data_IF_778791566721
#
_entry.id   IF_778791566721
#
_cell.length_a   1.000
_cell.length_b   1.000
_cell.length_c   1.000
_cell.angle_alpha   90.00
_cell.angle_beta   90.00
_cell.angle_gamma   90.00
#
_symmetry.space_group_name_H-M   'P 1'
#
loop_
_entity.id
_entity.type
_entity.pdbx_description
1 polymer ?
#
# COMPACT_ATOMS: atom_id res chain seq x y z
N UNK A 1 10.86 -51.29 -23.70
CA UNK A 1 10.50 -51.07 -22.27
C UNK A 1 11.00 -49.54 -22.18
N UNK A 2 9.86 -48.86 -22.32
CA UNK A 2 8.95 -48.91 -20.91
C UNK A 2 9.48 -47.22 -19.74
N UNK A 3 9.01 -46.27 -20.40
CA UNK A 3 7.73 -45.57 -19.45
C UNK A 3 7.55 -46.10 -18.57
N UNK A 4 7.99 -46.18 -16.97
CA UNK A 4 7.22 -46.17 -15.51
C UNK A 4 8.47 -45.92 -14.67
N UNK A 5 9.18 -44.47 -13.75
CA UNK A 5 8.91 -44.23 -12.76
C UNK A 5 9.84 -42.98 -12.69
N UNK A 6 9.15 -42.23 -12.57
CA UNK A 6 9.31 -40.62 -12.16
C UNK A 6 8.07 -39.87 -11.18
N UNK A 7 7.66 -40.22 -10.29
CA UNK A 7 6.29 -39.96 -9.74
C UNK A 7 6.66 -40.31 -8.40
N UNK A 8 7.59 -39.62 -7.31
CA UNK A 8 7.17 -39.83 -6.06
C UNK A 8 8.09 -38.70 -5.59
N UNK A 9 8.27 -37.84 -4.50
CA UNK A 9 9.01 -37.30 -3.98
C UNK A 9 9.89 -35.75 -4.51
N UNK A 10 9.09 -34.58 -4.41
CA UNK A 10 9.44 -33.11 -3.61
C UNK A 10 8.82 -33.03 -2.56
N UNK A 11 8.67 -32.76 -1.65
CA UNK A 11 8.33 -32.23 -0.84
C UNK A 11 9.20 -32.46 0.47
N UNK A 12 10.32 -31.50 0.48
CA UNK A 12 10.90 -31.21 1.66
C UNK A 12 11.96 -30.12 1.30
N UNK A 13 11.88 -28.77 1.33
CA UNK A 13 13.17 -27.95 0.89
C UNK A 13 12.73 -26.40 1.19
N UNK A 14 12.85 -26.07 1.97
CA UNK A 14 12.68 -24.57 2.45
C UNK A 14 12.44 -24.93 4.03
N UNK A 15 13.70 -24.88 4.89
CA UNK A 15 13.98 -24.61 6.25
C UNK A 15 15.22 -23.99 6.19
N UNK A 16 15.99 -23.29 6.93
CA UNK A 16 17.37 -23.06 7.01
C UNK A 16 18.30 -22.04 5.95
N UNK A 17 18.36 -20.83 6.61
CA UNK A 17 19.44 -19.90 6.08
C UNK A 17 19.28 -18.94 7.63
N UNK A 18 19.63 -19.08 8.19
CA UNK A 18 20.21 -18.13 9.41
C UNK A 18 21.52 -18.46 9.46
N UNK A 19 22.54 -16.92 9.58
CA UNK A 19 23.49 -17.14 10.44
C UNK A 19 25.13 -16.12 9.46
N UNK A 20 25.30 -15.43 9.93
CA UNK A 20 26.56 -14.47 9.89
C UNK A 20 26.57 -13.58 8.78
N UNK A 21 26.56 -11.84 8.89
CA UNK A 21 27.76 -11.52 8.59
C UNK A 21 27.60 -10.42 10.32
N UNK A 22 28.73 -10.18 11.19
CA UNK A 22 29.40 -9.42 11.73
C UNK A 22 30.11 -8.62 11.23
N UNK A 23 30.23 -7.21 11.33
CA UNK A 23 31.26 -6.29 11.79
C UNK A 23 32.01 -5.62 10.39
N UNK A 24 31.72 -4.49 10.20
CA UNK A 24 32.98 -3.46 9.91
C UNK A 24 32.26 -1.86 10.13
N UNK A 25 32.56 -1.36 11.25
CA UNK A 25 32.25 0.29 11.87
C UNK A 25 33.01 0.89 10.95
N UNK A 26 32.64 2.14 10.61
CA UNK A 26 33.12 3.62 10.59
C UNK A 26 32.39 4.41 11.44
N UNK A 27 33.08 5.48 11.93
CA UNK A 27 32.67 6.15 13.52
C UNK A 27 32.40 7.67 12.92
N UNK A 28 30.95 8.07 13.36
CA UNK A 28 30.89 9.36 13.19
C UNK A 28 30.10 9.47 14.45
N UNK A 29 30.62 9.89 15.60
CA UNK A 29 30.07 10.05 16.98
C UNK A 29 28.85 10.29 17.23
N UNK A 30 28.15 9.63 17.97
CA UNK A 30 27.01 9.43 19.04
C UNK A 30 26.27 7.93 19.34
N UNK A 31 27.62 7.56 19.54
CA UNK A 31 27.06 5.90 20.23
C UNK A 31 26.96 5.79 21.84
N UNK A 32 25.56 5.92 22.10
CA UNK A 32 25.26 5.57 23.65
C UNK A 32 24.77 4.13 23.53
N UNK A 33 25.29 3.26 24.42
CA UNK A 33 25.59 1.79 24.40
C UNK A 33 23.92 1.13 24.01
N UNK A 34 23.64 0.84 23.48
CA UNK A 34 22.09 -0.32 23.43
C UNK A 34 21.55 -0.44 24.97
N UNK A 35 20.80 0.02 25.22
CA UNK A 35 20.22 -0.47 26.25
C UNK A 35 18.64 -1.33 25.40
N UNK A 36 19.02 -2.18 25.79
CA UNK A 36 17.15 -3.12 25.19
C UNK A 36 16.30 -2.92 26.02
N UNK A 37 15.17 -2.48 26.02
CA UNK A 37 14.29 -2.32 27.04
C UNK A 37 14.26 -3.70 27.57
N UNK A 38 13.95 -3.55 29.19
CA UNK A 38 13.87 -4.79 29.77
C UNK A 38 12.30 -5.26 29.54
N UNK A 39 11.37 -3.63 29.38
CA UNK A 39 10.04 -4.15 29.61
C UNK A 39 9.56 -3.22 28.50
N UNK A 40 8.40 -3.92 27.47
CA UNK A 40 8.31 -2.97 26.55
C UNK A 40 6.51 -2.40 27.08
N UNK A 41 6.60 -0.92 26.52
CA UNK A 41 5.09 -0.59 27.01
C UNK A 41 3.96 -1.58 26.07
N UNK A 42 2.89 -1.70 26.80
CA UNK A 42 1.69 -2.91 26.49
C UNK A 42 1.31 -2.43 24.79
N UNK A 43 1.02 -1.09 24.30
CA UNK A 43 0.78 -0.57 23.55
C UNK A 43 1.52 -0.92 22.13
N UNK A 44 2.49 -2.10 22.54
CA UNK A 44 3.53 -2.24 21.48
C UNK A 44 2.72 -3.87 20.90
N UNK A 45 2.85 -4.24 19.17
CA UNK A 45 2.62 -4.93 18.47
C UNK A 45 2.98 -4.62 17.10
N UNK A 46 4.29 -4.32 17.17
CA UNK A 46 4.42 -4.09 15.67
C UNK A 46 5.23 -5.79 14.88
N UNK A 47 4.70 -5.63 13.78
CA UNK A 47 4.29 -6.88 12.76
C UNK A 47 5.55 -6.86 11.80
N UNK A 48 6.03 -6.01 11.22
CA UNK A 48 6.50 -6.40 10.32
C UNK A 48 8.14 -4.98 10.77
N UNK A 49 9.14 -5.68 10.38
CA UNK A 49 10.78 -5.32 10.48
C UNK A 49 10.82 -3.93 9.58
N UNK A 50 10.15 -3.25 8.88
CA UNK A 50 10.54 -2.18 8.65
C UNK A 50 10.35 -1.10 9.38
N UNK A 51 11.34 -0.08 9.53
CA UNK A 51 11.85 1.09 10.44
C UNK A 51 10.15 2.24 10.65
N UNK A 52 9.28 2.03 11.55
CA UNK A 52 8.19 2.66 12.23
C UNK A 52 8.72 3.36 13.39
N UNK A 53 7.66 4.43 13.17
CA UNK A 53 7.57 5.61 14.76
C UNK A 53 6.55 5.29 15.22
N UNK A 54 6.21 5.79 16.20
CA UNK A 54 5.20 5.64 17.31
C UNK A 54 5.27 6.98 18.18
N UNK A 55 3.92 7.65 18.68
CA UNK A 55 3.92 8.69 19.87
C UNK A 55 3.18 7.97 20.75
N UNK A 56 3.60 8.09 21.80
CA UNK A 56 2.79 7.66 23.03
C UNK A 56 2.63 8.95 24.43
N UNK A 57 1.63 8.91 23.97
CA UNK A 57 1.39 10.17 25.11
C UNK A 57 0.54 9.16 26.48
N UNK A 58 1.53 9.98 27.75
CA UNK A 58 1.43 9.72 29.44
C UNK A 58 0.65 10.52 30.09
N UNK A 59 -0.59 10.51 30.03
CA UNK A 59 -1.48 12.21 30.52
C UNK A 59 -1.33 11.83 31.71
N UNK A 60 -1.01 11.26 32.61
CA UNK A 60 -0.45 11.29 34.28
C UNK A 60 0.81 11.90 34.78
N UNK A 61 1.61 11.81 34.07
CA UNK A 61 3.00 12.48 34.26
C UNK A 61 3.61 13.58 32.73
N UNK A 62 2.38 14.01 32.23
CA UNK A 62 2.09 14.75 30.69
C UNK A 62 3.99 14.44 30.19
N UNK A 63 3.53 13.55 29.61
CA UNK A 63 5.16 13.16 29.14
C UNK A 63 4.35 12.29 27.10
N UNK A 64 5.30 13.19 26.25
CA UNK A 64 5.17 12.69 25.14
C UNK A 64 6.60 11.62 24.85
N UNK A 65 6.48 10.55 24.19
CA UNK A 65 7.19 9.47 23.94
C UNK A 65 7.30 9.02 22.25
N UNK A 66 8.73 9.49 21.55
CA UNK A 66 8.72 8.56 20.90
C UNK A 66 9.57 7.79 20.70
N UNK A 67 9.21 6.94 20.16
CA UNK A 67 9.60 5.21 19.47
C UNK A 67 9.59 5.05 18.07
N UNK A 68 10.61 4.21 18.09
CA UNK A 68 11.08 3.55 16.84
C UNK A 68 11.26 1.99 16.78
N UNK A 69 10.83 1.12 15.91
CA UNK A 69 10.98 -0.48 15.74
C UNK A 69 11.08 -0.31 14.62
N UNK A 70 13.03 -1.15 14.55
CA UNK A 70 13.09 -1.88 13.24
C UNK A 70 13.06 -3.55 13.87
N UNK A 71 12.74 -4.19 14.71
CA UNK A 71 12.99 -5.31 14.92
C UNK A 71 13.81 -5.38 16.55
N UNK A 72 13.80 -3.96 17.12
CA UNK A 72 14.02 -3.58 18.85
C UNK A 72 13.63 -2.64 18.75
N UNK A 73 13.22 -2.68 19.93
CA UNK A 73 12.56 -0.79 20.84
C UNK A 73 13.26 -0.31 21.28
N UNK A 74 13.33 1.36 20.25
CA UNK A 74 13.65 2.28 21.06
C UNK A 74 13.11 3.51 21.27
N UNK A 75 13.41 3.89 22.18
CA UNK A 75 12.92 5.39 22.46
C UNK A 75 14.46 6.39 22.02
N UNK A 76 13.14 7.24 21.53
CA UNK A 76 14.17 8.47 20.29
C UNK A 76 13.93 9.66 21.16
N UNK A 77 13.02 10.05 21.79
CA UNK A 77 12.46 11.37 22.35
C UNK A 77 12.04 11.17 23.41
N UNK A 78 12.12 11.99 24.90
CA UNK A 78 10.96 12.37 26.03
C UNK A 78 10.88 13.93 25.82
N UNK A 79 9.74 14.19 25.98
CA UNK A 79 8.99 15.66 25.67
C UNK A 79 8.59 15.76 26.55
N UNK A 80 8.17 16.77 27.09
CA UNK A 80 7.12 17.36 28.30
C UNK A 80 6.18 17.98 27.48
N UNK A 81 4.54 17.58 27.56
CA UNK A 81 3.16 17.82 27.27
C UNK A 81 2.65 18.41 27.81
N UNK A 82 1.36 19.13 27.44
CA UNK A 82 0.44 19.93 28.11
C UNK A 82 -0.73 18.87 27.63
N UNK A 83 -1.52 18.43 28.18
CA UNK A 83 -3.24 17.56 27.97
C UNK A 83 -4.34 18.45 28.63
N UNK A 84 -5.40 18.07 27.85
CA UNK A 84 -6.77 18.70 28.89
C UNK A 84 -6.53 18.78 30.36
N UNK A 85 -7.29 19.84 30.62
CA UNK A 85 -7.43 20.40 31.89
C UNK A 85 -8.28 19.44 33.12
N UNK A 86 -9.13 18.41 32.15
CA UNK A 86 -9.98 17.63 33.00
C UNK A 86 -9.03 15.82 32.89
N UNK A 87 -9.18 15.35 34.26
CA UNK A 87 -8.68 13.90 34.09
C UNK A 87 -9.24 13.35 33.57
N UNK A 88 -9.02 11.61 32.96
CA UNK A 88 -9.77 10.62 32.51
C UNK A 88 -9.88 10.67 30.92
N UNK A 89 -10.40 9.90 30.42
CA UNK A 89 -11.49 9.97 28.86
C UNK A 89 -11.74 10.58 28.90
N UNK A 90 -11.91 11.09 27.30
CA UNK A 90 -12.78 12.35 26.52
C UNK A 90 -14.13 11.40 26.42
N UNK A 91 -15.34 11.73 26.56
CA UNK A 91 -16.60 11.54 26.45
C UNK A 91 -17.28 12.32 25.24
N UNK A 92 -16.79 13.54 25.86
CA UNK A 92 -18.20 14.43 25.55
C UNK A 92 -17.29 16.07 24.84
N UNK A 93 -18.32 16.42 23.91
CA UNK A 93 -18.05 17.83 23.17
C UNK A 93 -17.87 18.48 24.55
N UNK A 94 -16.49 19.36 24.86
CA UNK A 94 -16.68 20.32 26.07
C UNK A 94 -16.38 20.27 27.10
N UNK A 95 -15.86 18.51 27.25
CA UNK A 95 -15.48 17.88 27.96
C UNK A 95 -13.97 18.02 29.12
N UNK A 96 -13.19 18.81 28.45
CA UNK A 96 -11.61 19.90 28.74
C UNK A 96 -10.65 18.78 28.86
N UNK A 97 -11.76 17.02 28.61
CA UNK A 97 -10.77 15.92 28.33
C UNK A 97 -9.57 15.48 27.19
N UNK A 98 -8.50 15.23 27.14
CA UNK A 98 -8.00 14.48 26.01
C UNK A 98 -8.18 13.20 25.97
N UNK A 99 -8.35 12.26 25.12
CA UNK A 99 -9.25 11.25 25.02
C UNK A 99 -7.89 10.02 24.94
N UNK A 100 -7.99 8.93 25.35
CA UNK A 100 -7.38 7.86 25.78
C UNK A 100 -8.11 7.09 24.24
N UNK A 101 -6.54 6.12 23.92
CA UNK A 101 -6.88 5.30 22.52
C UNK A 101 -5.69 5.54 21.64
N UNK A 102 -6.04 4.45 20.95
CA UNK A 102 -5.16 4.59 19.19
C UNK A 102 -5.55 5.88 18.22
N UNK A 103 -4.81 6.28 17.76
CA UNK A 103 -4.92 7.07 16.88
C UNK A 103 -3.69 7.70 15.72
N UNK A 104 -4.30 8.47 14.75
CA UNK A 104 -3.58 8.81 14.10
C UNK A 104 -3.70 10.47 13.31
N UNK A 105 -2.30 10.45 13.00
CA UNK A 105 -2.40 12.08 12.14
C UNK A 105 -2.64 12.29 10.88
N UNK A 106 -3.70 12.45 10.44
CA UNK A 106 -4.45 12.65 9.33
C UNK A 106 -3.75 14.12 8.65
N UNK A 107 -3.44 15.15 8.94
CA UNK A 107 -3.46 16.25 8.28
C UNK A 107 -2.18 17.03 9.33
N UNK A 108 -1.36 17.92 8.82
CA UNK A 108 -0.53 18.70 9.08
C UNK A 108 -0.41 20.19 8.52
N UNK A 109 -1.01 21.16 9.82
CA UNK A 109 -0.68 22.41 9.41
C UNK A 109 0.30 23.70 9.97
N UNK A 110 0.81 24.22 9.02
CA UNK A 110 2.35 24.88 9.70
C UNK A 110 1.39 26.62 10.25
N UNK A 111 2.29 27.12 10.73
CA UNK A 111 2.76 28.46 11.41
C UNK A 111 1.71 29.32 10.42
N UNK A 112 1.48 29.50 9.20
CA UNK A 112 0.82 29.93 8.28
C UNK A 112 -0.18 29.96 8.27
N UNK A 113 -0.61 29.04 8.81
CA UNK A 113 -2.16 28.60 8.22
C UNK A 113 -3.10 28.41 9.93
N UNK A 114 -1.87 28.70 10.76
CA UNK A 114 -2.39 28.78 12.16
C UNK A 114 -2.70 29.60 13.15
N UNK A 115 -3.66 30.36 14.12
CA UNK A 115 -3.53 30.92 14.90
C UNK A 115 -2.60 30.84 15.89
N UNK A 116 -2.03 32.02 16.26
CA UNK A 116 -0.87 32.32 17.07
C UNK A 116 -0.57 31.26 18.66
N UNK A 117 -1.70 30.74 18.85
CA UNK A 117 -2.17 29.76 19.94
C UNK A 117 -1.81 28.81 19.95
N UNK A 118 -1.63 27.85 18.62
CA UNK A 118 -0.74 26.61 17.83
C UNK A 118 0.07 26.77 17.85
N UNK A 119 1.07 27.98 18.00
CA UNK A 119 2.73 27.56 17.63
C UNK A 119 3.18 27.20 16.52
N UNK A 120 4.23 26.55 16.21
CA UNK A 120 4.86 26.49 14.81
C UNK A 120 4.00 25.31 13.77
N UNK A 121 3.67 23.97 14.63
CA UNK A 121 3.03 23.60 13.33
C UNK A 121 1.51 22.74 14.62
N UNK A 122 0.88 22.17 13.85
CA UNK A 122 -0.32 21.25 14.48
C UNK A 122 -0.50 19.96 13.50
N UNK A 123 -0.82 19.12 14.49
CA UNK A 123 -1.31 17.57 13.55
C UNK A 123 -2.49 17.56 13.95
N UNK A 124 -4.09 17.62 13.65
CA UNK A 124 -4.68 16.52 14.10
C UNK A 124 -5.01 15.43 14.02
N UNK A 125 -5.40 14.82 15.20
CA UNK A 125 -5.98 13.42 15.33
C UNK A 125 -7.00 13.12 14.98
N UNK A 126 -7.13 11.80 14.33
CA UNK A 126 -8.18 11.03 13.60
C UNK A 126 -9.38 10.51 14.78
N UNK A 127 -9.78 11.25 15.89
CA UNK A 127 -11.10 11.78 17.12
C UNK A 127 -11.73 12.25 16.51
N UNK A 128 -12.93 11.39 17.02
CA UNK A 128 -13.10 10.09 17.31
C UNK A 128 -13.49 9.15 16.29
N UNK A 129 -12.49 8.61 16.51
CA UNK A 129 -12.52 7.05 15.79
C UNK A 129 -13.69 6.32 15.51
N UNK A 130 -13.53 5.04 15.05
CA UNK A 130 -14.80 4.12 14.61
C UNK A 130 -15.35 3.67 16.18
N UNK A 131 -14.06 3.49 17.38
CA UNK A 131 -14.07 2.74 18.74
C UNK A 131 -14.82 4.05 19.81
N UNK A 132 -14.96 5.41 19.45
CA UNK A 132 -15.49 6.58 19.88
C UNK A 132 -16.47 6.53 19.13
N UNK A 133 -17.14 6.62 18.36
CA UNK A 133 -18.22 6.92 17.90
C UNK A 133 -19.02 5.33 18.56
N UNK A 134 -18.89 4.55 18.22
CA UNK A 134 -19.70 3.39 18.56
C UNK A 134 -19.88 3.42 20.24
N UNK A 135 -18.83 3.69 20.96
CA UNK A 135 -19.31 4.45 22.11
C UNK A 135 -20.00 5.53 22.54
N UNK A 136 -20.42 5.71 22.05
CA UNK A 136 -21.65 7.30 21.80
C UNK A 136 -20.63 8.27 22.24
N UNK A 137 -19.50 8.58 22.21
CA UNK A 137 -18.26 9.92 22.28
C UNK A 137 -18.51 10.43 21.17
N UNK A 138 -18.18 11.49 21.38
CA UNK A 138 -18.42 12.64 20.77
C UNK A 138 -17.25 14.05 20.87
N UNK A 139 -17.22 15.06 19.90
CA UNK A 139 -16.47 16.20 20.02
C UNK A 139 -15.60 15.89 18.76
N UNK A 140 -14.62 17.12 18.50
CA UNK A 140 -13.61 17.00 17.50
C UNK A 140 -12.74 17.94 18.04
N UNK A 141 -11.24 17.85 17.06
CA UNK A 141 -10.64 19.20 17.09
C UNK A 141 -9.34 18.80 18.02
N UNK A 142 -9.22 17.15 18.35
CA UNK A 142 -8.04 17.09 19.20
C UNK A 142 -7.12 16.82 18.69
N UNK A 143 -5.74 18.07 18.48
CA UNK A 143 -4.35 18.25 17.65
C UNK A 143 -3.53 17.84 18.80
N UNK A 144 -2.25 17.62 18.36
CA UNK A 144 -0.74 17.92 18.49
C UNK A 144 -0.43 18.87 17.99
N UNK A 145 0.14 19.88 18.72
CA UNK A 145 0.19 21.53 18.32
C UNK A 145 1.56 22.21 19.35
N UNK A 146 2.27 23.19 18.82
CA UNK A 146 2.99 23.97 19.40
C UNK A 146 2.08 25.02 20.30
N UNK A 147 3.07 25.54 20.99
CA UNK A 147 2.27 26.45 21.55
C UNK A 147 3.06 28.17 22.31
N UNK A 148 2.11 29.01 21.93
CA UNK A 148 2.82 30.40 22.40
C UNK A 148 3.00 31.15 23.44
N UNK A 149 2.01 30.20 24.68
CA UNK A 149 2.37 30.70 25.95
C UNK A 149 3.50 29.42 27.19
N UNK A 150 3.63 29.53 28.29
CA UNK A 150 4.44 28.81 28.42
C UNK A 150 3.94 27.52 28.67
N UNK A 151 4.68 25.90 29.07
CA UNK A 151 3.39 25.09 29.00
C UNK A 151 3.69 24.47 30.48
N UNK A 152 2.19 25.15 30.62
CA UNK A 152 2.17 24.37 32.08
C UNK A 152 1.13 22.77 31.88
N UNK A 153 0.72 22.35 33.55
CA UNK A 153 0.76 20.11 32.89
C UNK A 153 -0.96 20.95 32.90
N UNK A 154 -1.55 20.33 32.43
CA UNK A 154 -3.01 20.05 32.21
C UNK A 154 -3.65 21.56 31.67
N UNK A 155 -3.15 22.26 30.87
CA UNK A 155 -3.69 23.46 30.30
C UNK A 155 -4.31 23.59 28.97
N UNK A 156 -4.76 22.74 28.53
CA UNK A 156 -5.97 22.35 26.83
C UNK A 156 -6.87 22.08 26.99
N UNK A 157 -7.95 22.65 26.26
CA UNK A 157 -9.06 22.15 26.34
C UNK A 157 -9.31 20.79 25.87
N UNK A 158 -8.24 20.04 25.33
CA UNK A 158 -8.33 18.30 25.66
C UNK A 158 -7.38 18.00 24.03
N UNK A 159 -6.19 19.22 23.43
CA UNK A 159 -5.11 18.95 23.03
C UNK A 159 -4.06 18.48 23.28
N UNK A 160 -2.54 18.00 22.82
CA UNK A 160 -1.81 17.49 23.16
C UNK A 160 -0.54 19.05 22.70
N UNK A 161 -0.27 19.94 23.83
CA UNK A 161 0.55 20.66 23.34
C UNK A 161 2.04 20.63 23.60
N UNK A 162 2.76 21.05 23.08
CA UNK A 162 4.14 20.78 23.12
C UNK A 162 4.92 22.43 23.11
N UNK A 163 6.64 22.41 23.49
CA UNK A 163 6.90 23.94 22.84
C UNK A 163 7.30 23.74 21.80
N UNK A 164 7.68 24.76 21.08
CA UNK A 164 7.69 25.38 19.09
C UNK A 164 8.67 23.93 19.20
N UNK A 165 9.86 24.33 19.54
CA UNK A 165 11.31 23.18 18.65
C UNK A 165 11.10 22.01 18.76
N UNK A 166 10.17 21.37 20.14
CA UNK A 166 9.77 20.10 20.36
C UNK A 166 8.93 19.85 19.21
N UNK A 167 7.84 20.37 18.96
CA UNK A 167 7.11 19.81 17.69
C UNK A 167 7.77 20.19 16.45
N UNK A 168 8.70 21.09 16.18
CA UNK A 168 9.01 20.96 14.71
C UNK A 168 10.22 19.79 14.94
N UNK A 169 11.15 19.34 16.18
CA UNK A 169 11.56 18.12 15.87
C UNK A 169 10.80 16.64 16.28
N UNK A 170 9.89 17.02 16.26
CA UNK A 170 8.67 15.73 16.13
C UNK A 170 7.87 15.24 15.06
N UNK A 171 8.00 16.44 14.05
CA UNK A 171 7.28 16.54 13.13
C UNK A 171 8.03 15.54 11.77
N UNK A 172 9.60 15.98 11.89
CA UNK A 172 9.92 14.81 10.87
C UNK A 172 9.84 13.09 10.90
N UNK A 173 9.36 13.13 12.43
CA UNK A 173 8.89 11.41 12.43
C UNK A 173 7.42 11.12 12.00
N UNK A 174 6.56 11.98 12.12
CA UNK A 174 4.83 11.82 11.75
C UNK A 174 4.88 11.40 9.70
N UNK A 175 4.63 10.56 9.89
CA UNK A 175 3.97 9.89 8.30
C UNK A 175 2.10 10.11 8.84
N UNK A 176 1.72 10.95 7.83
CA UNK A 176 0.45 11.36 8.08
C UNK A 176 -0.31 9.93 7.51
N UNK A 177 -1.76 9.67 8.34
CA UNK A 177 -2.24 8.40 8.30
C UNK A 177 -0.92 7.13 8.77
N UNK A 178 -0.22 7.04 9.03
CA UNK A 178 0.29 5.72 9.28
C UNK A 178 1.37 5.80 10.96
N UNK A 179 2.20 6.75 10.88
CA UNK A 179 2.38 7.33 12.56
C UNK A 179 1.42 7.23 13.61
N UNK A 180 1.11 6.26 14.28
CA UNK A 180 0.02 6.11 15.57
C UNK A 180 0.33 7.33 16.56
N UNK A 181 -0.51 8.15 17.26
CA UNK A 181 -0.51 8.53 18.23
C UNK A 181 -1.35 7.44 19.43
N UNK A 182 -0.72 6.93 20.33
CA UNK A 182 -1.36 6.53 21.72
C UNK A 182 -1.45 6.98 22.83
N UNK A 183 -2.83 6.84 23.16
CA UNK A 183 -3.08 8.16 24.18
C UNK A 183 -3.27 7.12 25.19
N UNK A 184 -2.64 7.22 26.53
CA UNK A 184 -2.93 6.81 27.82
C UNK A 184 -3.17 7.31 28.96
N UNK A 185 -3.50 6.98 29.92
CA UNK A 185 -3.95 7.67 31.43
C UNK A 185 -2.06 7.42 31.95
N UNK A 186 -1.81 6.16 32.20
CA UNK A 186 -0.18 5.69 32.51
C UNK A 186 -0.23 4.21 31.90
N UNK A 187 1.17 4.28 31.88
CA UNK A 187 1.68 3.06 30.47
C UNK A 187 1.84 2.10 31.82
N UNK A 188 1.50 1.15 30.90
CA UNK A 188 1.73 -0.05 31.46
C UNK A 188 2.57 -1.17 30.88
N UNK A 189 3.46 -2.14 31.20
CA UNK A 189 4.66 -2.47 30.69
C UNK A 189 4.09 -4.08 30.55
N UNK A 190 4.83 -4.96 29.65
CA UNK A 190 4.95 -6.23 29.14
C UNK A 190 5.80 -7.20 29.05
N UNK A 191 6.01 -8.29 29.21
CA UNK A 191 7.46 -9.10 28.76
C UNK A 191 7.64 -9.54 27.10
N UNK A 192 8.53 -9.41 26.78
CA UNK A 192 9.21 -9.52 25.05
C UNK A 192 8.37 -10.67 24.86
N UNK A 193 7.97 -11.82 25.68
CA UNK A 193 7.02 -12.77 25.54
C UNK A 193 6.14 -13.24 25.37
N UNK A 194 5.16 -12.44 26.04
CA UNK A 194 3.67 -11.96 26.01
C UNK A 194 3.72 -11.38 24.44
N UNK A 195 4.28 -10.73 24.21
CA UNK A 195 4.24 -9.61 22.82
C UNK A 195 4.15 -10.82 21.97
N UNK A 196 5.53 -11.39 21.79
CA UNK A 196 5.43 -12.32 20.62
C UNK A 196 4.60 -12.96 20.43
N UNK A 197 3.85 -14.07 21.78
CA UNK A 197 2.77 -14.52 21.36
C UNK A 197 1.58 -14.10 21.09
N UNK A 198 0.93 -12.88 20.83
CA UNK A 198 0.42 -11.85 20.99
C UNK A 198 0.47 -11.56 19.32
N UNK A 199 1.80 -11.01 18.72
CA UNK A 199 2.02 -10.93 18.21
C UNK A 199 1.88 -11.65 16.71
N UNK A 200 1.82 -12.93 16.82
CA UNK A 200 1.69 -14.47 16.47
C UNK A 200 0.25 -14.37 15.93
N UNK A 201 -0.69 -14.64 17.06
CA UNK A 201 -2.06 -15.19 17.31
C UNK A 201 -2.58 -13.36 16.77
N UNK A 202 -2.45 -12.79 16.50
CA UNK A 202 -2.97 -11.87 15.25
C UNK A 202 -2.38 -11.78 14.21
N UNK A 203 -1.20 -12.05 13.83
CA UNK A 203 -0.70 -12.15 12.54
C UNK A 203 -1.60 -13.32 11.82
N UNK A 204 -1.53 -14.82 12.39
CA UNK A 204 -2.22 -15.58 12.04
C UNK A 204 -4.32 -15.53 11.64
N UNK A 205 -4.39 -14.55 12.45
CA UNK A 205 -5.84 -13.90 12.78
C UNK A 205 -5.96 -13.42 11.26
N UNK A 206 -5.36 -12.25 11.35
CA UNK A 206 -5.24 -10.95 9.71
C UNK A 206 -5.17 -11.80 8.86
N UNK A 207 -3.97 -13.03 8.41
CA UNK A 207 -3.65 -13.77 7.40
C UNK A 207 -5.00 -14.48 7.04
N UNK A 208 -5.25 -15.49 7.51
CA UNK A 208 -6.49 -16.27 7.46
C UNK A 208 -7.85 -15.57 6.85
N UNK A 209 -8.14 -14.00 7.77
CA UNK A 209 -8.88 -13.06 7.10
C UNK A 209 -9.10 -12.97 5.90
N UNK A 210 -7.45 -12.39 5.67
CA UNK A 210 -7.12 -12.14 4.70
C UNK A 210 -7.66 -12.73 2.97
N UNK A 211 -7.29 -14.50 3.41
CA UNK A 211 -7.45 -15.46 2.66
C UNK A 211 -9.11 -15.42 2.39
N UNK A 212 -9.75 -15.44 3.64
CA UNK A 212 -11.14 -15.53 3.31
C UNK A 212 -11.81 -14.92 2.47
N UNK A 213 -10.86 -13.80 1.34
CA UNK A 213 -11.63 -13.03 0.77
C UNK A 213 -12.45 -14.15 -0.84
N UNK A 214 -10.87 -14.80 -0.29
CA UNK A 214 -11.12 -15.93 -1.61
C UNK A 214 -12.02 -17.32 -1.45
N UNK A 215 -12.35 -17.04 0.01
CA UNK A 215 -13.37 -18.26 0.27
C UNK A 215 -14.24 -19.35 -0.92
N UNK A 216 -15.17 -19.80 -0.74
CA UNK A 216 -15.97 -20.04 -1.78
C UNK A 216 -17.68 -19.89 -0.73
N UNK A 217 -17.52 -19.76 0.53
CA UNK A 217 -18.24 -19.18 1.44
C UNK A 217 -18.77 -18.18 2.01
N UNK A 218 -19.25 -16.81 1.83
CA UNK A 218 -19.36 -15.51 2.24
C UNK A 218 -19.21 -15.76 3.69
N UNK A 219 -20.14 -16.72 4.43
CA UNK A 219 -20.47 -16.91 5.70
C UNK A 219 -19.09 -17.52 6.44
N UNK A 220 -17.88 -17.53 5.97
CA UNK A 220 -16.47 -17.60 6.42
C UNK A 220 -16.10 -16.69 6.45
N UNK A 221 -16.17 -15.69 5.71
CA UNK A 221 -15.46 -14.78 5.96
C UNK A 221 -16.37 -13.78 7.18
N UNK A 222 -17.76 -13.46 7.14
CA UNK A 222 -18.20 -13.10 8.31
C UNK A 222 -18.19 -13.33 9.75
N UNK A 223 -17.43 -15.12 9.70
CA UNK A 223 -16.98 -15.44 10.65
C UNK A 223 -16.02 -14.82 11.78
N UNK A 224 -15.00 -14.06 10.71
CA UNK A 224 -13.87 -12.80 11.98
C UNK A 224 -14.44 -11.88 12.18
N UNK A 225 -15.91 -11.39 11.74
CA UNK A 225 -16.53 -9.96 12.19
C UNK A 225 -17.17 -10.25 13.93
N UNK A 226 -17.32 -9.58 14.89
CA UNK A 226 -18.02 -9.79 15.74
C UNK A 226 -20.07 -9.91 15.46
N UNK A 227 -20.68 -10.66 16.25
CA UNK A 227 -21.68 -10.49 15.63
C UNK A 227 -22.51 -9.41 15.58
N UNK A 228 -22.68 -8.08 16.65
CA UNK A 228 -22.84 -7.03 16.54
C UNK A 228 -22.58 -6.20 15.40
N UNK A 229 -21.85 -6.79 15.04
CA UNK A 229 -20.93 -5.99 13.41
C UNK A 229 -22.06 -5.64 11.91
N UNK A 230 -22.25 -4.85 11.80
CA UNK A 230 -23.16 -4.55 10.66
C UNK A 230 -22.57 -4.60 9.19
N UNK A 231 -22.79 -5.74 8.73
CA UNK A 231 -21.92 -5.78 7.00
C UNK A 231 -22.60 -5.40 6.04
N UNK A 232 -21.94 -4.99 5.32
CA UNK A 232 -22.96 -4.10 4.14
C UNK A 232 -22.64 -5.99 2.92
N UNK A 233 -23.69 -6.47 3.26
CA UNK A 233 -23.75 -7.63 2.05
C UNK A 233 -23.90 -7.37 0.55
N UNK A 234 -24.41 -6.65 0.22
CA UNK A 234 -24.32 -6.16 -0.90
C UNK A 234 -23.03 -5.76 -1.83
N UNK A 235 -21.86 -6.27 -0.51
CA UNK A 235 -20.62 -6.08 -1.33
C UNK A 235 -20.31 -7.24 -2.02
N UNK A 236 -20.37 -8.65 -1.48
CA UNK A 236 -20.37 -9.99 -1.80
C UNK A 236 -21.11 -9.90 -2.89
N UNK A 237 -22.38 -9.75 -3.10
CA UNK A 237 -22.75 -9.57 -5.16
C UNK A 237 -21.65 -9.35 -5.83
N UNK A 238 -21.28 -7.92 -5.91
CA UNK A 238 -20.17 -7.33 -6.41
C UNK A 238 -18.88 -7.59 -7.04
N UNK A 239 -18.47 -8.00 -5.20
CA UNK A 239 -17.34 -8.76 -5.29
C UNK A 239 -16.79 -9.87 -6.24
N UNK A 240 -18.09 -11.12 -6.00
CA UNK A 240 -17.67 -12.31 -6.17
C UNK A 240 -17.32 -12.51 -7.71
N UNK A 241 -17.78 -11.84 -8.77
CA UNK A 241 -18.06 -11.48 -10.04
C UNK A 241 -16.51 -10.94 -10.21
N UNK A 242 -16.31 -10.54 -9.71
CA UNK A 242 -14.53 -9.72 -10.12
C UNK A 242 -13.62 -10.63 -9.98
N UNK A 243 -13.71 -11.11 -8.53
CA UNK A 243 -12.68 -12.07 -7.95
C UNK A 243 -12.81 -13.53 -8.63
N UNK A 244 -13.91 -14.08 -9.18
CA UNK A 244 -13.59 -15.17 -10.07
C UNK A 244 -13.14 -15.21 -11.59
N UNK A 245 -13.97 -13.88 -12.19
CA UNK A 245 -13.18 -13.15 -13.64
C UNK A 245 -11.48 -13.06 -13.46
N UNK A 246 -10.88 -12.73 -11.87
CA UNK A 246 -9.60 -12.37 -12.11
C UNK A 246 -8.44 -13.77 -11.93
N UNK A 247 -9.14 -14.87 -11.13
CA UNK A 247 -8.84 -16.02 -10.79
C UNK A 247 -8.67 -17.08 -12.09
N UNK A 248 -9.81 -17.14 -12.64
CA UNK A 248 -9.93 -17.59 -14.34
C UNK A 248 -8.92 -16.56 -15.27
N UNK A 249 -8.61 -15.39 -14.97
CA UNK A 249 -7.55 -14.79 -16.08
C UNK A 249 -6.17 -15.31 -15.59
N UNK A 250 -6.07 -15.32 -14.68
CA UNK A 250 -4.53 -15.56 -13.51
C UNK A 250 -4.46 -17.12 -13.26
N UNK A 251 -5.19 -18.03 -12.57
CA UNK A 251 -5.11 -19.01 -12.24
C UNK A 251 -4.76 -18.71 -10.68
N UNK A 252 -4.20 -17.85 -10.03
CA UNK A 252 -4.19 -16.72 -8.82
C UNK A 252 -4.47 -15.59 -9.19
N UNK A 253 -4.95 -14.97 -7.65
CA UNK A 253 -5.50 -14.22 -7.42
C UNK A 253 -6.00 -14.05 -6.06
N UNK A 254 -5.47 -13.00 -5.33
CA UNK A 254 -5.22 -12.82 -3.52
C UNK A 254 -5.52 -11.44 -3.17
N UNK A 255 -6.22 -11.51 -2.17
CA UNK A 255 -6.20 -10.48 -1.76
C UNK A 255 -5.16 -10.04 -0.55
N UNK A 256 -4.09 -9.54 -0.56
CA UNK A 256 -3.28 -9.55 0.38
C UNK A 256 -2.81 -7.64 1.18
N UNK A 257 -2.02 -8.10 2.21
CA UNK A 257 -1.90 -6.82 2.89
C UNK A 257 -0.45 -6.72 2.95
N UNK A 258 0.20 -5.66 3.03
CA UNK A 258 1.37 -5.04 2.88
C UNK A 258 1.62 -3.43 3.95
N UNK A 259 2.63 -3.40 4.65
CA UNK A 259 3.18 -2.26 5.73
C UNK A 259 1.93 -2.26 6.75
N UNK A 260 2.29 -3.85 7.53
CA UNK A 260 0.97 -4.29 8.28
C UNK A 260 1.65 -3.61 9.56
N UNK A 261 0.81 -2.98 10.81
CA UNK A 261 1.10 -2.41 11.76
C UNK A 261 0.16 -3.09 12.95
N UNK A 262 0.62 -3.50 14.16
CA UNK A 262 -0.62 -3.77 14.85
C UNK A 262 -0.24 -2.68 16.59
N UNK A 263 -1.33 -2.27 17.02
CA UNK A 263 -1.44 -1.49 18.22
C UNK A 263 -2.36 -2.30 19.08
N UNK A 264 -2.32 -1.64 20.59
CA UNK A 264 -3.24 -2.56 21.46
C UNK A 264 -3.32 -1.01 22.57
N UNK A 265 -4.49 -1.49 23.01
CA UNK A 265 -5.10 -0.12 23.81
C UNK A 265 -6.23 -0.92 25.20
N UNK A 266 -6.02 -1.03 25.86
CA UNK A 266 -7.47 -1.65 26.40
C UNK A 266 -8.16 -2.72 26.37
N UNK A 267 -7.28 -3.52 25.65
CA UNK A 267 -8.23 -4.90 24.79
C UNK A 267 -8.41 -4.75 23.48
N UNK A 268 -8.37 -3.65 23.26
CA UNK A 268 -8.87 -3.23 21.81
C UNK A 268 -7.27 -2.98 21.19
N UNK A 269 -7.45 -3.82 19.86
CA UNK A 269 -6.30 -3.95 18.88
C UNK A 269 -6.42 -3.33 17.69
N UNK A 270 -5.51 -2.50 17.03
CA UNK A 270 -5.74 -1.68 15.77
C UNK A 270 -4.73 -2.27 15.07
N UNK A 271 -5.32 -3.13 13.93
CA UNK A 271 -4.17 -3.35 12.64
C UNK A 271 -4.69 -2.54 11.52
N UNK A 272 -3.35 -1.61 11.23
CA UNK A 272 -3.68 -1.00 9.71
C UNK A 272 -2.47 -1.32 8.34
N UNK A 273 -3.00 -1.70 7.40
CA UNK A 273 -1.97 -2.15 6.70
C UNK A 273 -2.68 -1.60 4.65
N UNK A 274 -1.57 -1.70 4.31
CA UNK A 274 -2.15 -1.76 2.76
C UNK A 274 -2.77 -2.65 2.18
N UNK A 275 -3.95 -2.74 2.25
CA UNK A 275 -5.21 -3.82 1.48
C UNK A 275 -4.63 -3.72 -0.12
N UNK A 276 -4.33 -4.86 -0.33
CA UNK A 276 -3.81 -5.05 -2.17
C UNK A 276 -4.51 -5.94 -2.48
N UNK A 277 -5.09 -6.07 -3.78
CA UNK A 277 -5.16 -7.03 -5.05
C UNK A 277 -4.66 -7.31 -5.64
N UNK A 278 -3.93 -8.45 -5.67
CA UNK A 278 -2.53 -9.14 -6.42
C UNK A 278 -3.06 -10.73 -7.01
N UNK A 279 -1.93 -10.76 -8.18
CA UNK A 279 -1.53 -11.76 -8.67
C UNK A 279 0.08 -11.98 -8.71
N UNK A 280 0.46 -13.12 -9.69
CA UNK A 280 1.77 -13.32 -9.35
C UNK A 280 2.50 -12.42 -10.02
N UNK A 281 1.93 -11.98 -10.94
CA UNK A 281 2.64 -10.68 -11.25
C UNK A 281 2.69 -9.09 -11.30
N UNK A 282 1.32 -8.82 -11.03
CA UNK A 282 0.74 -7.29 -10.94
C UNK A 282 0.12 -7.47 -8.88
N UNK A 283 0.38 -6.15 -8.92
CA UNK A 283 -0.62 -5.55 -7.48
C UNK A 283 -0.82 -4.65 -7.14
N UNK A 284 -2.64 -4.21 -7.30
CA UNK A 284 -3.06 -2.92 -7.39
C UNK A 284 -3.54 -2.35 -5.80
N UNK A 285 -3.27 -1.25 -5.22
CA UNK A 285 -3.77 -0.55 -3.86
C UNK A 285 -5.06 -0.36 -4.04
N UNK A 286 -5.51 -0.98 -3.11
CA UNK A 286 -7.12 -0.83 -2.66
C UNK A 286 -6.73 0.46 -1.70
N UNK A 287 -5.91 0.64 -0.57
CA UNK A 287 -5.86 1.90 0.17
C UNK A 287 -5.68 0.83 1.65
N UNK A 288 -5.57 1.84 2.21
CA UNK A 288 -4.72 1.86 4.07
C UNK A 288 -6.51 1.31 4.30
N UNK A 289 -5.85 -0.12 5.08
CA UNK A 289 -7.32 -0.40 5.94
C UNK A 289 -7.05 -0.04 7.54
N UNK A 290 -7.80 -0.32 7.75
CA UNK A 290 -7.62 -0.09 9.49
C UNK A 290 -8.85 -0.81 10.10
N UNK A 291 -8.60 -2.08 10.87
CA UNK A 291 -9.44 -2.72 11.18
C UNK A 291 -9.04 -2.85 13.04
N UNK A 292 -10.31 -2.55 13.89
CA UNK A 292 -10.27 -3.20 15.13
C UNK A 292 -10.54 -3.90 15.82
N UNK A 293 -9.41 -4.93 16.13
CA UNK A 293 -9.99 -6.41 16.88
C UNK A 293 -10.23 -6.19 18.30
N UNK A 294 -11.18 -7.20 18.87
CA UNK A 294 -11.30 -7.60 20.54
C UNK A 294 -10.88 -9.19 20.55
N UNK A 295 -10.16 -9.44 21.93
CA UNK A 295 -10.22 -10.85 22.01
C UNK A 295 -11.54 -11.38 22.83
N UNK A 296 -12.24 -12.59 22.10
CA UNK A 296 -13.21 -12.84 22.58
C UNK A 296 -12.75 -14.86 23.09
N UNK A 297 -12.82 -14.51 24.26
CA UNK A 297 -12.09 -16.28 24.81
C UNK A 297 -10.24 -16.53 24.20
N UNK A 298 -10.24 -17.31 23.65
CA UNK A 298 -9.18 -17.69 22.54
C UNK A 298 -8.70 -17.42 20.84
N UNK A 299 -10.13 -16.39 20.76
CA UNK A 299 -10.29 -15.97 19.39
C UNK A 299 -10.34 -14.60 19.04
N UNK A 300 -9.57 -13.92 17.99
CA UNK A 300 -10.22 -12.36 17.81
C UNK A 300 -11.19 -12.28 17.00
N UNK A 301 -11.62 -11.06 17.58
CA UNK A 301 -13.09 -10.83 16.54
C UNK A 301 -13.02 -9.42 15.81
N UNK A 302 -13.33 -9.01 14.48
CA UNK A 302 -12.77 -7.91 14.24
C UNK A 302 -14.53 -6.99 14.32
N UNK A 303 -14.34 -5.81 15.42
CA UNK A 303 -15.46 -5.28 15.76
C UNK A 303 -15.52 -4.04 15.42
N UNK A 304 -14.43 -3.12 14.34
CA UNK A 304 -14.94 -2.28 13.10
C UNK A 304 -13.67 -2.36 12.34
N UNK A 305 -14.39 -2.37 10.64
CA UNK A 305 -13.79 -2.11 10.09
C UNK A 305 -13.56 -0.88 9.19
N UNK A 306 -12.70 0.08 8.43
CA UNK A 306 -13.12 1.13 7.65
C UNK A 306 -11.70 1.67 7.28
N UNK A 307 -11.54 2.01 5.83
CA UNK A 307 -10.49 2.69 5.08
C UNK A 307 -9.75 4.08 5.73
N UNK A 308 -8.72 4.20 6.38
CA UNK A 308 -7.47 5.49 6.97
C UNK A 308 -7.29 5.92 5.49
N UNK A 309 -7.22 5.93 4.32
CA UNK A 309 -6.60 6.30 2.96
C UNK A 309 -7.31 5.79 1.69
N UNK A 310 -8.09 6.41 0.89
CA UNK A 310 -8.24 6.08 -0.41
C UNK A 310 -6.76 6.50 -1.43
N UNK A 311 -6.78 5.42 -2.43
CA UNK A 311 -5.49 5.42 -3.60
C UNK A 311 -5.56 7.31 -4.33
N UNK A 312 -6.50 7.86 -4.51
CA UNK A 312 -7.19 9.06 -5.18
C UNK A 312 -8.06 10.00 -4.18
N UNK A 313 -7.12 10.86 -3.58
CA UNK A 313 -8.18 12.04 -2.39
C UNK A 313 -8.36 13.34 -3.34
N UNK A 314 -8.43 12.94 -4.37
CA UNK A 314 -8.18 13.93 -5.07
C UNK A 314 -9.47 13.82 -7.07
N UNK A 315 -11.05 14.01 -6.51
CA UNK A 315 -11.68 14.28 -7.77
C UNK A 315 -12.40 13.03 -8.06
N UNK A 316 -13.11 12.72 -7.01
CA UNK A 316 -14.63 12.94 -8.07
C UNK A 316 -15.87 12.67 -7.10
N UNK A 317 -16.62 13.54 -6.68
CA UNK A 317 -18.04 13.64 -5.88
C UNK A 317 -18.94 12.80 -6.43
N UNK A 318 -18.85 11.83 -7.47
CA UNK A 318 -20.13 11.69 -8.23
C UNK A 318 -20.03 9.84 -8.62
N UNK A 319 -18.76 9.25 -8.84
CA UNK A 319 -18.98 7.88 -9.03
C UNK A 319 -19.88 7.23 -8.13
N UNK A 320 -20.84 6.60 -7.90
CA UNK A 320 -21.61 5.38 -7.11
C UNK A 320 -19.69 4.92 -6.34
N UNK A 321 -20.60 4.89 -5.32
CA UNK A 321 -19.40 4.56 -4.60
C UNK A 321 -18.58 2.99 -4.30
N UNK A 322 -17.93 2.81 -5.37
CA UNK A 322 -17.77 1.63 -5.37
C UNK A 322 -16.18 1.09 -4.23
N UNK A 323 -16.55 -0.20 -3.51
CA UNK A 323 -16.05 -0.52 -2.96
C UNK A 323 -14.41 -0.48 -3.20
N UNK A 324 -13.70 -0.06 -2.43
CA UNK A 324 -12.33 0.12 -2.54
C UNK A 324 -11.29 -0.72 -3.19
N UNK A 325 -11.40 -1.90 -2.89
CA UNK A 325 -10.95 -3.28 -3.47
C UNK A 325 -11.59 -3.53 -4.20
N UNK A 326 -12.77 -3.46 -4.61
CA UNK A 326 -13.10 -3.68 -6.02
C UNK A 326 -13.04 -2.60 -7.00
N UNK A 327 -12.65 -1.56 -6.94
CA UNK A 327 -11.95 -0.65 -7.53
C UNK A 327 -10.86 -0.88 -7.70
N UNK A 328 -10.07 -1.70 -7.00
CA UNK A 328 -8.81 -2.01 -7.08
C UNK A 328 -8.48 -2.99 -8.00
N UNK A 329 -9.53 -4.66 -7.98
CA UNK A 329 -9.44 -5.31 -8.99
C UNK A 329 -10.10 -5.42 -10.07
N UNK A 330 -10.91 -4.27 -10.25
CA UNK A 330 -11.38 -4.02 -11.59
C UNK A 330 -10.36 -3.32 -12.16
N UNK A 331 -9.38 -2.48 -11.71
CA UNK A 331 -8.57 -1.79 -12.38
C UNK A 331 -7.21 -2.94 -12.94
N UNK A 332 -6.97 -3.67 -11.78
CA UNK A 332 -6.29 -5.11 -12.09
C UNK A 332 -6.50 -5.86 -13.23
N UNK A 333 -8.05 -6.37 -13.47
CA UNK A 333 -8.40 -7.02 -14.61
C UNK A 333 -8.34 -6.25 -16.00
N UNK A 334 -8.31 -4.40 -15.70
CA UNK A 334 -8.74 -3.92 -17.04
C UNK A 334 -7.31 -3.91 -17.18
N UNK A 335 -6.15 -3.89 -16.59
CA UNK A 335 -4.79 -3.75 -17.21
C UNK A 335 -4.24 -5.20 -17.87
N UNK A 336 -4.89 -6.01 -17.19
CA UNK A 336 -4.49 -7.19 -17.37
C UNK A 336 -5.18 -7.66 -18.63
N UNK A 337 -6.17 -6.99 -18.93
CA UNK A 337 -6.81 -7.77 -20.45
C UNK A 337 -6.11 -6.68 -21.45
N UNK A 338 -6.09 -5.52 -20.97
CA UNK A 338 -5.28 -4.61 -21.90
C UNK A 338 -4.20 -5.08 -22.58
N UNK A 339 -3.04 -5.73 -21.40
CA UNK A 339 -1.52 -6.43 -21.71
C UNK A 339 -1.51 -7.31 -22.85
N UNK A 340 -2.73 -8.12 -22.15
CA UNK A 340 -3.26 -9.71 -23.47
C UNK A 340 -3.33 -9.16 -24.61
N UNK A 341 -4.60 -8.07 -24.84
CA UNK A 341 -4.54 -7.20 -25.89
C UNK A 341 -3.66 -6.75 -27.20
N UNK A 342 -2.70 -6.09 -26.37
CA UNK A 342 -1.25 -5.81 -27.10
C UNK A 342 -0.07 -6.92 -27.48
N UNK A 343 -0.34 -7.65 -26.41
CA UNK A 343 0.92 -9.19 -26.47
C UNK A 343 -0.25 -9.85 -28.11
N UNK A 344 -1.09 -9.84 -28.20
CA UNK A 344 -2.12 -10.30 -29.65
C UNK A 344 -1.75 -9.18 -30.47
N UNK A 345 -2.05 -8.23 -30.35
CA UNK A 345 -1.56 -7.37 -31.67
C UNK A 345 0.17 -7.45 -32.18
N UNK A 346 1.51 -7.46 -31.33
CA UNK A 346 2.42 -7.34 -31.04
C UNK A 346 2.81 -8.90 -31.96
N UNK A 347 2.04 -9.97 -31.71
CA UNK A 347 2.68 -11.05 -32.11
C UNK A 347 1.96 -10.94 -33.83
N UNK A 348 0.67 -10.80 -34.03
CA UNK A 348 0.30 -10.90 -35.04
C UNK A 348 0.90 -9.70 -36.05
N UNK A 349 1.24 -8.19 -35.58
CA UNK A 349 2.40 -7.04 -36.34
C UNK A 349 3.52 -7.99 -36.59
N UNK A 350 4.36 -8.70 -35.39
CA UNK A 350 5.30 -9.27 -36.08
C UNK A 350 5.73 -10.82 -37.40
N UNK A 351 4.01 -11.40 -36.77
CA UNK A 351 4.18 -11.97 -37.84
C UNK A 351 4.19 -11.54 -39.41
N UNK A 352 3.12 -10.57 -39.49
CA UNK A 352 3.03 -9.44 -40.63
C UNK A 352 4.37 -9.20 -41.29
N UNK A 353 5.50 -8.62 -40.66
CA UNK A 353 6.66 -7.87 -40.63
C UNK A 353 7.75 -9.25 -41.53
N UNK A 354 7.29 -10.23 -40.54
CA UNK A 354 8.12 -11.55 -40.94
C UNK A 354 7.79 -12.48 -42.24
N UNK A 355 6.40 -12.23 -42.35
CA UNK A 355 6.15 -12.34 -43.88
C UNK A 355 6.39 -11.40 -45.03
N UNK A 356 7.15 -10.65 -44.87
CA UNK A 356 7.39 -9.42 -45.89
C UNK A 356 5.79 -8.61 -46.14
N UNK A 357 4.89 -9.15 -45.73
CA UNK A 357 2.82 -8.62 -45.85
C UNK A 357 3.07 -7.06 -45.49
N UNK A 358 3.21 -6.25 -46.46
CA UNK A 358 3.52 -4.45 -46.09
C UNK A 358 2.19 -3.86 -45.73
N UNK A 359 0.91 -4.68 -46.53
CA UNK A 359 -0.26 -4.43 -46.60
C UNK A 359 -1.28 -4.79 -45.33
N UNK A 360 -0.30 -5.88 -44.73
CA UNK A 360 -0.85 -6.60 -43.51
C UNK A 360 -0.18 -5.73 -42.34
N UNK A 361 1.21 -5.40 -42.15
CA UNK A 361 1.54 -4.47 -41.14
C UNK A 361 1.20 -3.43 -41.62
N UNK A 362 0.99 -2.82 -42.65
CA UNK A 362 0.24 -1.57 -42.34
C UNK A 362 -1.08 -1.13 -41.47
N UNK A 363 -1.68 -2.22 -41.26
CA UNK A 363 -2.96 -2.15 -40.70
C UNK A 363 -2.74 -1.98 -39.20
N UNK A 364 -1.73 -2.43 -38.70
CA UNK A 364 -0.97 -2.18 -37.23
C UNK A 364 -0.69 -1.12 -36.88
N UNK A 365 -0.74 0.47 -37.75
CA UNK A 365 -0.43 1.52 -37.69
C UNK A 365 -1.30 2.31 -37.61
N UNK A 366 -1.27 3.32 -37.22
CA UNK A 366 -2.63 4.11 -36.79
C UNK A 366 -2.46 5.54 -38.31
N UNK A 367 -3.77 5.79 -38.71
CA UNK A 367 -3.21 7.48 -39.92
C UNK A 367 -2.84 8.64 -39.10
N UNK A 368 -2.50 8.55 -37.54
CA UNK A 368 -1.76 9.58 -37.37
C UNK A 368 -0.48 9.18 -36.65
N UNK A 369 0.25 7.97 -37.34
CA UNK A 369 1.17 7.53 -37.16
C UNK A 369 2.73 8.25 -37.98
N UNK A 370 3.58 8.38 -37.23
CA UNK A 370 5.06 9.37 -37.59
C UNK A 370 6.74 8.73 -37.13
N UNK A 371 7.00 8.60 -37.98
CA UNK A 371 8.34 8.06 -37.92
C UNK A 371 9.55 8.28 -38.80
N UNK A 372 10.61 8.74 -38.40
CA UNK A 372 11.79 8.84 -39.11
C UNK A 372 11.30 10.10 -39.94
N UNK A 373 10.95 11.21 -39.86
CA UNK A 373 10.04 12.06 -40.25
C UNK A 373 9.40 11.57 -41.91
N UNK A 374 8.94 10.43 -41.84
CA UNK A 374 7.89 9.94 -42.07
C UNK A 374 6.61 9.91 -41.87
N UNK A 375 5.68 10.35 -42.68
CA UNK A 375 3.93 9.88 -42.13
C UNK A 375 3.68 8.00 -42.25
N UNK A 376 2.81 7.71 -42.51
CA UNK A 376 2.07 5.90 -42.51
C UNK A 376 2.63 5.81 -44.28
N UNK A 377 1.78 6.63 -45.14
CA UNK A 377 2.57 6.46 -46.11
C UNK A 377 3.84 6.57 -46.62
N UNK A 378 4.75 7.21 -46.15
CA UNK A 378 6.01 7.05 -46.69
C UNK A 378 6.64 6.24 -45.98
N UNK A 379 6.18 5.51 -44.68
CA UNK A 379 6.63 4.23 -43.40
C UNK A 379 6.62 3.29 -44.56
N UNK A 380 5.38 3.08 -44.78
CA UNK A 380 5.31 1.78 -45.57
C UNK A 380 5.90 1.89 -47.03
N UNK A 381 5.93 2.55 -47.56
CA UNK A 381 7.01 2.84 -48.55
C UNK A 381 7.94 2.29 -48.58
N UNK A 382 8.80 2.85 -47.67
CA UNK A 382 10.26 2.56 -46.94
C UNK A 382 9.99 1.49 -47.25
N UNK A 383 9.47 0.64 -46.25
CA UNK A 383 8.97 -0.92 -45.75
C UNK A 383 8.66 -1.83 -47.14
N UNK A 384 8.51 -1.09 -47.91
CA UNK A 384 8.21 -2.25 -49.35
C UNK A 384 9.55 -2.21 -49.79
N UNK A 385 10.20 -1.26 -49.88
CA UNK A 385 11.36 -1.15 -50.51
C UNK A 385 12.66 -2.19 -49.83
N UNK A 386 12.48 -2.14 -48.21
CA UNK A 386 13.49 -2.81 -47.50
C UNK A 386 13.15 -4.66 -47.93
N UNK A 387 11.73 -4.63 -47.98
CA UNK A 387 11.40 -6.13 -48.11
C UNK A 387 11.52 -6.55 -49.92
N UNK A 388 11.89 -5.80 -50.59
CA UNK A 388 12.52 -6.28 -52.10
C UNK A 388 13.83 -6.65 -52.23
N UNK A 389 14.76 -5.94 -51.35
CA UNK A 389 16.34 -6.21 -51.22
C UNK A 389 16.71 -7.38 -50.12
N UNK A 390 15.97 -7.45 -48.96
CA UNK A 390 16.43 -8.96 -48.20
C UNK A 390 15.56 -10.11 -48.59
N UNK A 391 16.20 -11.33 -48.82
CA UNK A 391 16.14 -12.48 -49.69
C UNK A 391 14.77 -13.50 -47.83
N UNK A 392 15.04 -12.77 -46.47
CA UNK A 392 13.99 -13.17 -46.03
C UNK A 392 14.68 -12.20 -44.59
N UNK A 393 13.24 -12.23 -43.89
CA UNK A 393 13.31 -11.55 -41.97
C UNK A 393 12.91 -12.28 -40.76
N UNK A 394 13.50 -12.42 -40.08
CA UNK A 394 13.73 -13.07 -38.73
C UNK A 394 13.49 -12.27 -37.91
N UNK A 395 12.41 -11.82 -37.24
CA UNK A 395 12.69 -10.99 -36.24
C UNK A 395 11.95 -12.08 -34.77
N UNK A 396 12.64 -11.60 -33.66
CA UNK A 396 12.61 -12.58 -31.94
C UNK A 396 12.24 -11.14 -31.22
N UNK A 397 11.74 -11.09 -30.08
CA UNK A 397 11.62 -10.02 -28.78
C UNK A 397 11.63 -10.71 -28.14
N UNK A 398 12.39 -9.98 -26.92
CA UNK A 398 12.55 -10.64 -25.52
C UNK A 398 12.25 -9.06 -24.58
N UNK A 399 12.06 -10.04 -23.60
CA UNK A 399 12.00 -8.99 -22.53
C UNK A 399 10.44 -7.77 -22.45
N UNK A 400 9.62 -8.15 -23.23
CA UNK A 400 8.24 -7.51 -23.17
C UNK A 400 7.49 -6.54 -22.51
N UNK A 401 7.40 -5.30 -22.14
CA UNK A 401 7.02 -4.83 -21.33
C UNK A 401 5.90 -3.74 -21.72
N UNK A 402 4.60 -3.70 -21.10
CA UNK A 402 3.64 -2.88 -21.52
C UNK A 402 2.97 -1.78 -20.05
N UNK A 403 3.78 -0.71 -20.44
CA UNK A 403 2.38 0.03 -19.54
C UNK A 403 1.45 1.04 -20.26
N UNK A 404 0.71 1.42 -19.46
CA UNK A 404 -0.76 2.11 -19.80
C UNK A 404 -0.52 3.20 -19.32
N UNK A 405 -0.82 4.57 -19.62
CA UNK A 405 -0.89 5.60 -19.02
C UNK A 405 -2.23 5.93 -18.55
N UNK A 406 -2.78 7.48 -17.83
CA UNK A 406 -3.81 7.40 -17.51
C UNK A 406 -4.85 7.90 -18.74
N UNK A 407 -4.38 8.12 -19.54
CA UNK A 407 -5.13 8.72 -20.85
C UNK A 407 -5.47 7.47 -22.04
N UNK A 408 -4.99 6.22 -21.67
CA UNK A 408 -5.01 4.95 -22.31
C UNK A 408 -4.73 4.70 -23.38
N UNK A 409 -3.50 5.73 -23.90
CA UNK A 409 -1.89 4.75 -24.68
C UNK A 409 -1.09 4.28 -23.40
N UNK A 410 -0.47 3.38 -24.76
CA UNK A 410 0.41 2.19 -23.27
C UNK A 410 1.64 2.30 -24.50
N UNK A 411 2.59 2.33 -23.69
CA UNK A 411 4.02 2.06 -23.96
C UNK A 411 4.59 0.99 -23.91
N UNK A 412 4.91 0.29 -24.92
CA UNK A 412 5.34 -1.02 -25.27
C UNK A 412 7.05 -0.92 -25.47
N UNK A 413 7.84 -1.94 -24.64
CA UNK A 413 9.11 -1.66 -24.74
C UNK A 413 9.52 -3.21 -24.97
N UNK A 414 10.38 -3.71 -25.58
CA UNK A 414 10.81 -4.99 -25.85
C UNK A 414 12.83 -5.12 -26.55
N UNK A 415 13.56 -5.65 -26.81
CA UNK A 415 14.52 -6.08 -27.10
C UNK A 415 14.12 -7.10 -28.59
N UNK A 416 14.90 -6.33 -29.24
CA UNK A 416 14.18 -7.38 -30.86
C UNK A 416 15.96 -7.75 -30.71
N UNK A 417 15.96 -8.61 -31.66
CA UNK A 417 16.92 -9.40 -32.80
C UNK A 417 16.18 -9.62 -34.02
N UNK A 418 16.62 -8.82 -34.69
CA UNK A 418 16.25 -8.72 -36.17
C UNK A 418 17.31 -9.71 -36.90
N UNK A 419 17.31 -10.23 -38.06
CA UNK A 419 18.10 -10.83 -38.92
C UNK A 419 17.32 -11.38 -40.49
N UNK A 420 17.95 -11.12 -41.52
CA UNK A 420 18.02 -10.54 -42.75
C UNK A 420 19.25 -11.36 -43.82
N UNK A 421 18.78 -11.52 -44.69
CA UNK A 421 19.50 -11.61 -45.57
C UNK A 421 20.97 -11.21 -45.90
N UNK A 422 20.89 -9.89 -45.16
CA UNK A 422 22.41 -8.73 -45.32
C UNK A 422 22.69 -7.68 -43.94
N UNK A 423 21.64 -8.30 -43.44
CA UNK A 423 21.67 -7.71 -42.27
C UNK A 423 21.25 -8.31 -40.88
N UNK A 424 22.08 -8.02 -39.64
CA UNK A 424 21.69 -8.84 -38.36
C UNK A 424 21.98 -7.29 -37.82
N UNK A 425 20.97 -7.42 -36.37
CA UNK A 425 21.54 -5.89 -35.24
C UNK A 425 20.20 -6.34 -34.21
N UNK A 426 20.45 -6.27 -32.87
CA UNK A 426 20.24 -6.46 -31.37
C UNK A 426 19.61 -4.75 -31.34
N UNK A 427 18.70 -4.31 -30.41
CA UNK A 427 18.34 -3.56 -29.95
C UNK A 427 17.01 -3.27 -29.39
N UNK A 428 17.10 -2.14 -28.59
CA UNK A 428 15.86 -1.30 -27.92
C UNK A 428 14.70 -0.87 -28.81
N UNK A 429 13.53 -1.43 -29.00
CA UNK A 429 12.31 -1.09 -29.41
C UNK A 429 11.36 -0.69 -28.51
N UNK A 430 10.88 1.09 -28.61
CA UNK A 430 9.90 1.27 -27.40
C UNK A 430 8.74 1.55 -29.00
N UNK A 431 6.91 1.33 -28.97
CA UNK A 431 5.62 2.07 -29.17
C UNK A 431 5.34 2.43 -28.62
N UNK A 432 4.71 3.28 -29.56
CA UNK A 432 3.46 4.69 -28.59
C UNK A 432 2.19 3.54 -29.31
N UNK A 433 1.52 3.36 -28.60
CA UNK A 433 0.27 3.01 -29.34
C UNK A 433 -1.01 3.49 -28.34
N UNK A 434 -1.71 3.58 -29.30
CA UNK A 434 -3.50 4.38 -29.22
C UNK A 434 -4.44 3.55 -29.72
N UNK A 435 -5.65 3.54 -28.98
CA UNK A 435 -7.07 3.05 -29.93
C UNK A 435 -7.34 4.15 -30.93
N UNK A 436 -7.16 3.39 -31.65
CA UNK A 436 -8.32 3.96 -33.32
C UNK A 436 -9.38 2.57 -33.76
N UNK A 437 -10.50 3.57 -33.94
CA UNK A 437 -11.46 2.16 -34.48
C UNK A 437 -11.53 0.81 -33.06
N UNK A 438 -11.36 0.64 -32.24
CA UNK A 438 -11.50 -0.49 -31.07
C UNK A 438 -10.13 -1.31 -30.89
N UNK A 439 -9.06 -1.00 -31.75
CA UNK A 439 -7.70 -1.62 -31.86
C UNK A 439 -6.84 -1.14 -31.20
N UNK A 440 -5.92 -1.62 -30.93
CA UNK A 440 -4.18 -0.92 -30.35
C UNK A 440 -3.92 -0.44 -31.96
N UNK A 441 -3.33 0.46 -32.29
CA UNK A 441 -2.26 0.88 -33.30
C UNK A 441 -1.24 1.32 -32.34
N UNK A 442 0.16 1.33 -33.43
CA UNK A 442 1.16 1.95 -33.97
C UNK A 442 0.56 3.63 -34.12
N UNK A 443 1.37 4.74 -32.86
CA UNK A 443 0.91 5.66 -33.02
C UNK A 443 3.16 6.43 -33.63
N UNK A 444 3.71 6.07 -32.73
CA UNK A 444 5.28 6.04 -33.14
C UNK A 444 5.65 4.84 -32.62
N UNK A 445 6.93 5.03 -33.57
CA UNK A 445 7.75 3.88 -32.80
C UNK A 445 9.40 4.67 -32.80
N UNK A 446 10.41 3.73 -32.10
CA UNK A 446 11.77 4.62 -31.55
C UNK A 446 12.51 3.34 -31.54
N UNK A 447 13.58 3.25 -32.42
CA UNK A 447 15.19 2.10 -32.41
C UNK A 447 16.30 2.53 -31.44
N UNK A 448 16.75 2.22 -30.95
CA UNK A 448 17.92 2.26 -30.39
C UNK A 448 18.49 0.82 -30.06
N UNK A 449 19.72 1.19 -31.18
CA UNK A 449 20.66 -0.10 -31.22
C UNK A 449 21.58 -0.12 -29.65
N UNK A 450 21.63 -1.14 -29.62
CA UNK A 450 22.05 -1.95 -27.95
C UNK A 450 23.92 -1.74 -27.65
#
# INVERSE_FOLDING_TARGET
>A
MSRRAYQSEINLWIVASFIFFASLTENTGYTKPLELLAEIPEPFISLESQKNTMILVEKSTQQLYLYEFDGNYRQILRIHCSTGKVAGNKREAGDRKTPEGIYFCTEEFTKKELAPIYGTRAFPIDYPNYIDRTAGRNGSAIWIHGTNKELKRRDSNGCIALNNEDIDLLSQYILLNRTPVILVNKMKYSHPEEIAEVKEAVAGFLDNWSLSFNAASIADHLAYYDDSFSFDVTFWTDWVPVRDRLTALTGQFTVGMKNLSVYRHDGVFVALFDQIAQTSEQAWLAGTRKLFLTRQGDRFKIIGDEFQTLPNKGHEEGALQTHPLIAASTSLEKNLLIKEEIKSMIDEWLAAWISKDVERYGQYYSEGFRAMDMDRAGWLNYKRVLNRKYGFINVSIDNLSVSTDKNNQSTVTFVQTYQSSGLCDIGSKKLLLKREGGKWKILREIWKEK
#
